data_IF_891686200141
#
_entry.id   IF_891686200141
#
_cell.length_a   1.000
_cell.length_b   1.000
_cell.length_c   1.000
_cell.angle_alpha   90.00
_cell.angle_beta   90.00
_cell.angle_gamma   90.00
#
_symmetry.space_group_name_H-M   'P 1'
#
loop_
_entity.id
_entity.type
_entity.pdbx_description
1 polymer ?
#
# COMPACT_ATOMS: atom_id res chain seq x y z
N UNK A 1 6.21 5.53 4.97
CA UNK A 1 4.66 4.54 4.70
C UNK A 1 4.77 3.77 2.66
N UNK A 2 5.00 4.78 1.92
CA UNK A 2 4.84 4.19 0.22
C UNK A 2 6.46 3.16 0.17
N UNK A 3 7.61 3.69 0.86
CA UNK A 3 8.43 3.06 0.46
C UNK A 3 8.63 1.58 1.46
N UNK A 4 8.24 1.47 2.45
CA UNK A 4 8.08 0.39 3.33
C UNK A 4 7.28 -0.63 2.83
N UNK A 5 5.95 -0.21 1.68
CA UNK A 5 5.29 -0.69 1.00
C UNK A 5 6.02 -1.33 0.07
N UNK A 6 6.67 -0.72 -0.37
CA UNK A 6 7.45 -1.01 -1.99
C UNK A 6 8.42 -2.18 -1.58
N UNK A 7 9.39 -2.06 -0.56
CA UNK A 7 10.01 -3.52 0.25
C UNK A 7 9.21 -4.55 0.34
N UNK A 8 8.17 -4.29 1.58
CA UNK A 8 7.28 -5.51 1.95
C UNK A 8 6.72 -6.39 0.64
N UNK A 9 6.46 -5.51 -0.17
CA UNK A 9 5.96 -6.05 -1.41
C UNK A 9 7.00 -6.63 -2.83
N UNK A 10 8.29 -6.16 -2.77
CA UNK A 10 9.42 -6.29 -3.55
C UNK A 10 9.20 -7.82 -3.46
N UNK A 11 9.60 -8.48 -2.40
CA UNK A 11 9.70 -10.13 -2.43
C UNK A 11 9.20 -10.83 -3.22
N UNK A 12 7.01 -10.36 -2.80
CA UNK A 12 6.21 -10.88 -3.36
C UNK A 12 6.19 -10.83 -4.97
N UNK A 13 7.02 -9.79 -5.35
CA UNK A 13 6.46 -9.49 -6.45
C UNK A 13 7.97 -10.17 -7.53
N UNK A 14 8.72 -10.14 -7.06
CA UNK A 14 9.64 -11.32 -7.06
C UNK A 14 8.93 -12.51 -7.24
N UNK A 15 8.65 -13.62 -6.28
CA UNK A 15 7.80 -14.63 -6.00
C UNK A 15 6.61 -14.78 -7.32
N UNK A 16 6.04 -13.59 -7.27
CA UNK A 16 5.01 -13.33 -8.61
C UNK A 16 5.25 -13.22 -10.01
N UNK A 17 6.37 -12.65 -10.28
CA UNK A 17 7.31 -12.95 -11.25
C UNK A 17 7.63 -14.22 -11.78
N UNK A 18 8.27 -15.29 -10.63
CA UNK A 18 8.72 -16.52 -10.82
C UNK A 18 7.63 -17.73 -10.92
N UNK A 19 6.15 -16.64 -10.08
CA UNK A 19 5.14 -17.90 -10.60
C UNK A 19 5.04 -18.99 -8.91
N UNK A 20 6.04 -18.86 -7.74
CA UNK A 20 6.01 -19.57 -7.01
C UNK A 20 5.25 -18.55 -5.45
N UNK A 21 4.66 -17.55 -5.96
CA UNK A 21 4.29 -17.01 -4.39
C UNK A 21 2.71 -17.90 -4.60
N UNK A 22 2.63 -17.85 -2.57
CA UNK A 22 1.77 -18.76 -2.08
C UNK A 22 0.30 -17.82 -2.54
N UNK A 23 -0.75 -18.61 -2.15
CA UNK A 23 -2.40 -17.67 -2.50
C UNK A 23 -2.71 -16.82 -1.37
N UNK A 24 -2.20 -16.96 -0.05
CA UNK A 24 -1.92 -15.69 0.89
C UNK A 24 -1.54 -14.58 0.71
N UNK A 25 -0.05 -15.10 0.20
CA UNK A 25 1.25 -13.76 -0.43
C UNK A 25 0.20 -13.23 -1.24
N UNK A 26 -0.26 -13.85 -2.36
CA UNK A 26 -0.89 -12.76 -3.34
C UNK A 26 -2.44 -11.90 -2.86
N UNK A 27 -2.65 -12.72 -1.95
CA UNK A 27 -3.95 -11.75 -1.53
C UNK A 27 -3.76 -10.46 -0.56
N UNK A 28 -2.51 -10.68 0.47
CA UNK A 28 -1.27 -9.38 0.86
C UNK A 28 -1.56 -8.27 -0.16
N UNK A 29 -0.37 -9.06 -0.97
CA UNK A 29 0.03 -8.27 -2.09
C UNK A 29 -1.46 -7.51 -2.93
N UNK A 30 -2.03 -8.21 -2.99
CA UNK A 30 -3.20 -7.44 -3.90
C UNK A 30 -4.19 -6.11 -2.99
N UNK A 31 -4.09 -6.52 -1.42
CA UNK A 31 -4.73 -5.68 -0.74
C UNK A 31 -3.61 -4.29 -0.34
N UNK A 32 -2.17 -4.68 -0.35
CA UNK A 32 -1.13 -3.84 -0.46
C UNK A 32 -1.24 -2.58 -1.94
N UNK A 33 -1.74 -3.20 -2.36
CA UNK A 33 -1.62 -2.72 -4.31
C UNK A 33 -3.21 -1.48 -4.40
N UNK A 34 -4.18 -2.25 -3.58
CA UNK A 34 -5.23 -1.57 -3.30
C UNK A 34 -5.06 -0.28 -2.51
N UNK A 35 -4.39 -0.57 -1.45
CA UNK A 35 -3.80 0.59 -0.20
C UNK A 35 -3.53 1.63 -0.77
N UNK A 36 -2.00 1.10 -1.83
CA UNK A 36 -1.13 2.28 -2.50
C UNK A 36 -2.39 2.93 -3.39
N UNK A 37 -3.08 2.46 -4.27
CA UNK A 37 -4.30 3.08 -4.86
C UNK A 37 -5.11 3.86 -4.44
N UNK A 38 -5.62 3.50 -3.39
CA UNK A 38 -6.52 4.50 -2.62
C UNK A 38 -5.89 5.42 -2.16
N UNK A 39 -4.28 5.56 -1.32
CA UNK A 39 -3.18 6.43 -1.34
C UNK A 39 -2.67 7.59 -2.60
N UNK A 40 -2.77 6.93 -3.67
CA UNK A 40 -2.45 7.59 -4.78
C UNK A 40 -3.94 8.64 -5.57
N UNK A 41 -5.30 7.90 -5.28
CA UNK A 41 -6.32 8.52 -5.44
C UNK A 41 -6.75 9.46 -4.55
N UNK A 42 -6.09 9.79 -3.47
CA UNK A 42 -6.21 10.94 -2.54
C UNK A 42 -5.69 12.00 -3.37
N UNK A 43 -6.64 12.85 -3.48
CA UNK A 43 -5.97 14.17 -3.87
C UNK A 43 -4.97 15.15 -3.00
N UNK A 44 -4.17 14.58 -2.82
CA UNK A 44 -2.85 15.31 -2.18
C UNK A 44 -2.87 16.43 -2.42
N UNK A 45 -3.14 17.21 -3.24
CA UNK A 45 -2.55 18.32 -4.01
C UNK A 45 -3.25 19.34 -2.90
N UNK A 46 -4.46 18.94 -2.21
CA UNK A 46 -5.07 19.57 -1.50
C UNK A 46 -4.23 19.80 0.14
N UNK A 47 -3.37 19.00 0.29
CA UNK A 47 -2.83 18.59 1.56
C UNK A 47 -1.16 19.74 1.03
N UNK A 48 -0.94 21.11 1.42
CA UNK A 48 -0.54 21.89 1.46
C UNK A 48 0.48 22.64 2.49
N UNK A 49 -0.94 22.00 3.43
CA UNK A 49 -0.24 22.35 4.88
C UNK A 49 -0.16 21.31 5.72
N UNK A 50 0.76 21.03 7.19
CA UNK A 50 0.02 19.84 7.71
C UNK A 50 -0.71 19.54 8.81
N UNK A 51 -2.05 20.71 8.59
CA UNK A 51 -2.75 20.49 9.16
C UNK A 51 -3.85 19.81 8.29
N UNK A 52 -4.09 20.27 6.70
CA UNK A 52 -4.77 19.05 5.53
C UNK A 52 -3.75 17.82 5.81
N UNK A 53 -2.49 17.99 5.71
CA UNK A 53 -2.34 16.29 5.90
C UNK A 53 -3.03 15.56 7.31
N UNK A 54 -2.94 16.01 8.16
CA UNK A 54 -3.72 15.23 9.17
C UNK A 54 -5.09 15.11 9.12
N UNK A 55 -5.69 15.74 8.84
CA UNK A 55 -7.29 15.82 7.64
C UNK A 55 -7.64 14.85 6.83
N UNK A 56 -6.78 14.03 5.99
CA UNK A 56 -6.69 13.04 4.92
C UNK A 56 -6.93 12.00 5.39
N UNK A 57 -8.43 11.41 5.23
CA UNK A 57 -8.47 10.21 5.54
C UNK A 57 -8.14 9.13 4.91
N UNK A 58 -6.47 8.69 5.40
CA UNK A 58 -5.22 8.19 4.84
C UNK A 58 -6.40 6.24 4.64
N UNK A 59 -6.15 5.42 4.04
CA UNK A 59 -6.72 4.47 4.35
C UNK A 59 -5.56 3.32 5.12
N UNK A 60 -6.45 2.55 5.40
CA UNK A 60 -5.76 1.62 7.06
C UNK A 60 -4.93 0.53 5.80
N UNK A 61 -3.51 0.75 6.04
CA UNK A 61 -2.33 -0.13 6.67
C UNK A 61 -2.51 -1.95 6.29
N UNK A 62 -3.03 -2.63 5.32
CA UNK A 62 -3.74 -3.94 5.74
C UNK A 62 -2.88 -4.43 6.34
N UNK A 63 -1.17 -4.29 6.55
CA UNK A 63 0.07 -4.85 7.74
C UNK A 63 -0.70 -4.25 9.34
N UNK A 64 -1.77 -3.56 9.63
CA UNK A 64 -2.01 -3.20 10.85
C UNK A 64 -2.94 -3.77 11.49
N UNK A 65 -3.67 -4.48 10.59
CA UNK A 65 -4.71 -5.69 11.25
C UNK A 65 -4.24 -7.03 11.85
N UNK A 66 -3.26 -7.30 11.99
CA UNK A 66 -2.52 -8.24 12.38
C UNK A 66 -2.17 -8.40 13.75
#
# INVERSE_FOLDING_TARGET
MLNEAKEITSDWKTELELGTISDDDKVRLTQWMEYIKAVKALDLSTATDEISFDAINWPERPDAAA
#
